data_IF_292294011222
#
_entry.id   IF_292294011222
#
_cell.length_a   1.000
_cell.length_b   1.000
_cell.length_c   1.000
_cell.angle_alpha   90.00
_cell.angle_beta   90.00
_cell.angle_gamma   90.00
#
_symmetry.space_group_name_H-M   'P 1'
#
loop_
_entity.id
_entity.type
_entity.pdbx_description
1 polymer ?
#
# COMPACT_ATOMS: atom_id res chain seq x y z
N UNK A 1 4.60 0.98 -80.31
CA UNK A 1 6.11 1.20 -80.50
C UNK A 1 6.29 2.58 -80.04
N UNK A 2 7.29 2.50 -79.22
CA UNK A 2 8.40 3.76 -78.52
C UNK A 2 7.62 4.96 -78.15
N UNK A 3 8.38 5.14 -76.94
CA UNK A 3 9.75 5.74 -76.27
C UNK A 3 9.72 6.27 -75.05
N UNK A 4 10.55 5.90 -73.77
CA UNK A 4 10.35 6.30 -72.25
C UNK A 4 11.03 8.13 -72.84
N UNK A 5 11.48 8.64 -71.89
CA UNK A 5 11.90 9.68 -71.16
C UNK A 5 11.78 10.04 -69.54
N UNK A 6 13.12 9.16 -69.25
CA UNK A 6 13.22 9.46 -67.17
C UNK A 6 13.72 10.90 -67.51
N UNK A 7 13.58 11.48 -66.32
CA UNK A 7 14.84 12.28 -65.14
C UNK A 7 13.70 13.01 -63.90
N UNK A 8 14.33 13.35 -63.22
CA UNK A 8 14.92 12.61 -61.81
C UNK A 8 14.53 12.91 -60.49
N UNK A 9 14.44 11.88 -59.68
CA UNK A 9 13.66 12.53 -58.25
C UNK A 9 14.39 13.31 -57.49
N UNK A 10 14.32 13.83 -56.60
CA UNK A 10 14.88 14.63 -56.00
C UNK A 10 15.47 13.72 -54.43
N UNK A 11 16.39 13.36 -53.83
CA UNK A 11 16.99 12.60 -53.13
C UNK A 11 17.65 14.04 -52.54
N UNK A 12 16.45 14.37 -51.13
CA UNK A 12 17.08 15.16 -50.09
C UNK A 12 17.56 14.20 -49.14
N UNK A 13 19.10 14.09 -49.27
CA UNK A 13 20.08 13.09 -47.82
C UNK A 13 20.27 14.20 -47.14
N UNK A 14 19.55 14.28 -46.02
CA UNK A 14 20.21 14.70 -44.64
C UNK A 14 20.94 13.36 -43.87
N UNK A 15 22.15 13.55 -43.45
CA UNK A 15 22.51 12.25 -42.57
C UNK A 15 21.82 12.04 -41.40
N UNK A 16 21.58 11.29 -40.72
CA UNK A 16 21.48 10.74 -39.76
C UNK A 16 22.63 9.40 -39.30
N UNK A 17 23.29 9.30 -38.01
CA UNK A 17 24.84 8.20 -37.62
C UNK A 17 23.82 7.64 -38.11
N UNK A 18 24.55 5.88 -38.28
CA UNK A 18 24.72 5.23 -38.10
C UNK A 18 24.93 4.18 -36.73
N UNK A 19 23.88 3.63 -35.94
CA UNK A 19 23.89 3.14 -34.91
C UNK A 19 23.00 2.08 -34.79
N UNK A 20 22.85 1.37 -35.16
CA UNK A 20 21.51 0.51 -35.27
C UNK A 20 21.36 -0.76 -35.45
N UNK A 21 22.43 -1.60 -35.72
CA UNK A 21 22.45 -3.20 -35.76
C UNK A 21 23.31 -3.57 -34.61
N UNK A 22 23.52 -3.71 -33.61
CA UNK A 22 24.14 -4.92 -33.36
C UNK A 22 23.32 -5.16 -31.42
N UNK A 23 23.35 -6.90 -31.82
CA UNK A 23 23.33 -7.88 -30.73
C UNK A 23 22.06 -7.58 -29.57
N UNK A 24 20.96 -8.88 -30.05
CA UNK A 24 20.30 -9.16 -28.64
C UNK A 24 21.25 -10.27 -28.91
N UNK A 25 21.94 -10.25 -28.09
CA UNK A 25 21.81 -11.78 -27.29
C UNK A 25 21.78 -12.64 -26.01
N UNK A 26 20.91 -13.93 -26.20
CA UNK A 26 20.62 -14.06 -24.99
C UNK A 26 21.66 -13.81 -24.09
N UNK A 27 21.05 -13.41 -22.72
CA UNK A 27 21.63 -13.71 -21.69
C UNK A 27 21.94 -14.79 -21.10
N UNK A 28 23.56 -15.17 -21.23
CA UNK A 28 23.98 -16.97 -20.56
C UNK A 28 23.57 -17.19 -19.72
N UNK A 29 23.13 -17.90 -19.33
CA UNK A 29 23.07 -18.66 -18.02
C UNK A 29 23.81 -19.33 -17.26
N UNK A 30 25.11 -18.62 -17.08
CA UNK A 30 26.40 -19.40 -16.23
C UNK A 30 27.06 -18.45 -16.18
N UNK A 31 27.40 -17.91 -14.49
CA UNK A 31 28.83 -18.07 -13.86
C UNK A 31 28.12 -17.47 -12.43
N UNK A 32 28.67 -18.12 -11.25
CA UNK A 32 28.21 -17.75 -9.97
C UNK A 32 29.59 -16.90 -9.68
N UNK A 33 29.39 -15.31 -9.96
CA UNK A 33 30.17 -14.50 -9.57
C UNK A 33 29.40 -13.40 -8.10
N UNK A 34 29.88 -13.76 -7.23
CA UNK A 34 29.63 -12.89 -5.98
C UNK A 34 28.60 -12.64 -5.44
N UNK A 35 28.01 -13.22 -4.67
CA UNK A 35 27.41 -12.51 -3.73
C UNK A 35 27.74 -11.43 -3.11
N UNK A 36 27.40 -9.89 -3.56
CA UNK A 36 27.62 -8.57 -3.08
C UNK A 36 27.45 -8.42 -1.84
N UNK A 37 27.85 -8.52 -0.99
CA UNK A 37 27.52 -8.13 0.59
C UNK A 37 26.19 -7.78 0.53
N UNK A 38 25.31 -8.35 1.25
CA UNK A 38 23.99 -8.39 1.69
C UNK A 38 23.81 -6.75 2.12
N UNK A 39 22.94 -6.03 1.65
CA UNK A 39 22.78 -4.46 2.05
C UNK A 39 23.32 -4.61 3.73
N UNK A 40 23.91 -3.61 4.50
CA UNK A 40 23.64 -3.34 5.66
C UNK A 40 22.14 -2.94 6.43
N UNK A 41 21.28 -2.50 5.54
CA UNK A 41 20.23 -2.16 5.56
C UNK A 41 19.17 -3.13 5.55
N UNK A 42 18.60 -4.00 6.66
CA UNK A 42 17.72 -4.67 6.68
C UNK A 42 16.17 -3.91 6.94
N UNK A 43 15.41 -4.29 5.65
CA UNK A 43 14.22 -3.91 5.80
C UNK A 43 13.06 -4.41 6.99
N UNK A 44 12.24 -3.15 7.33
CA UNK A 44 11.30 -3.58 8.53
C UNK A 44 10.22 -3.75 7.93
N UNK A 45 9.33 -3.81 7.24
CA UNK A 45 8.47 -4.07 6.54
C UNK A 45 8.35 -4.10 5.28
N UNK A 46 7.50 -4.90 4.16
CA UNK A 46 7.46 -4.80 3.42
C UNK A 46 5.92 -3.51 2.84
N UNK A 47 6.32 -2.99 2.08
CA UNK A 47 5.17 -1.75 1.83
C UNK A 47 5.41 -0.37 1.06
N UNK A 48 4.47 0.42 0.38
CA UNK A 48 3.20 -0.21 0.37
C UNK A 48 3.33 -1.02 -0.84
N UNK A 49 2.62 -1.77 -0.38
CA UNK A 49 2.24 -2.82 -1.57
C UNK A 49 0.16 -2.38 -2.09
N UNK A 50 0.62 -2.07 -3.46
CA UNK A 50 -0.75 -1.34 -3.71
C UNK A 50 -1.22 -1.82 -5.03
N UNK A 51 -2.62 -1.70 -5.20
CA UNK A 51 -3.33 -1.72 -6.75
C UNK A 51 -3.49 -0.64 -7.18
N UNK A 52 -4.19 -0.14 -8.25
CA UNK A 52 -4.06 1.23 -9.55
C UNK A 52 -5.84 1.68 -8.71
N UNK A 53 -5.76 2.84 -8.83
CA UNK A 53 -6.44 4.04 -8.48
C UNK A 53 -8.15 3.13 -9.36
N UNK A 54 -9.15 3.35 -9.30
CA UNK A 54 -10.32 3.48 -9.42
C UNK A 54 -10.57 2.25 -10.39
N UNK A 55 -10.12 0.87 -10.21
CA UNK A 55 -10.40 -0.46 -10.12
C UNK A 55 -10.32 -1.24 -8.92
N UNK A 56 -10.81 -2.19 -9.64
CA UNK A 56 -10.58 -3.59 -8.78
C UNK A 56 -9.08 -4.29 -8.61
N UNK A 57 -8.43 -5.00 -7.88
CA UNK A 57 -7.27 -5.66 -8.14
C UNK A 57 -7.31 -6.26 -8.93
N UNK A 58 -6.30 -6.29 -10.35
CA UNK A 58 -5.72 -7.06 -11.32
C UNK A 58 -4.91 -8.20 -10.95
N UNK A 59 -5.10 -8.91 -12.12
CA UNK A 59 -4.18 -10.44 -12.03
C UNK A 59 -2.55 -9.91 -11.70
N UNK A 60 -2.28 -9.16 -12.35
CA UNK A 60 -0.94 -8.73 -12.31
C UNK A 60 -0.54 -8.26 -10.53
N UNK A 61 -1.23 -7.39 -10.45
CA UNK A 61 -1.49 -6.42 -8.78
C UNK A 61 -1.38 -8.10 -7.69
N UNK A 62 -3.25 -8.89 -8.13
CA UNK A 62 -2.63 -10.48 -7.32
C UNK A 62 -1.47 -11.32 -7.23
N UNK A 63 -0.61 -10.79 -8.46
CA UNK A 63 0.70 -11.69 -8.38
C UNK A 63 1.75 -11.30 -7.47
N UNK A 64 1.46 -9.53 -7.46
CA UNK A 64 2.64 -9.12 -6.69
C UNK A 64 2.34 -9.54 -5.01
N UNK A 65 1.06 -8.73 -4.70
CA UNK A 65 0.57 -9.42 -3.36
C UNK A 65 1.02 -10.86 -3.43
N UNK A 66 0.88 -11.63 -3.58
CA UNK A 66 1.16 -13.11 -3.61
C UNK A 66 2.48 -13.25 -3.67
N UNK A 67 3.71 -12.82 -4.40
CA UNK A 67 5.15 -12.50 -4.33
C UNK A 67 5.47 -11.84 -3.32
N UNK A 68 5.10 -10.83 -2.55
CA UNK A 68 5.37 -10.35 -1.18
C UNK A 68 4.82 -11.02 0.16
N UNK A 69 4.08 -11.85 -0.37
CA UNK A 69 3.15 -12.78 0.90
C UNK A 69 4.40 -14.15 0.91
N UNK A 70 4.92 -14.56 -0.16
CA UNK A 70 5.61 -15.33 -0.23
C UNK A 70 7.32 -15.02 0.72
N UNK A 71 7.32 -13.82 0.13
CA UNK A 71 8.34 -13.10 0.82
C UNK A 71 8.52 -12.84 2.66
N UNK A 72 7.47 -12.14 2.70
CA UNK A 72 6.94 -12.86 4.32
C UNK A 72 6.86 -14.17 5.06
N UNK A 73 6.97 -14.73 4.57
CA UNK A 73 6.64 -16.53 5.18
C UNK A 73 7.96 -16.77 4.79
N UNK A 74 9.36 -16.35 4.37
CA UNK A 74 10.61 -17.12 4.13
C UNK A 74 11.73 -15.65 5.18
N UNK A 75 10.57 -14.27 5.40
CA UNK A 75 11.58 -13.33 6.35
C UNK A 75 10.86 -13.24 7.83
N UNK A 76 10.17 -13.60 7.73
CA UNK A 76 8.77 -12.85 8.78
C UNK A 76 8.48 -11.19 8.93
N UNK A 77 8.97 -10.75 8.08
CA UNK A 77 8.56 -9.26 7.98
C UNK A 77 7.32 -8.86 7.73
N UNK A 78 6.56 -7.78 8.61
CA UNK A 78 5.15 -7.72 8.55
C UNK A 78 5.09 -7.29 7.52
N UNK A 79 4.19 -7.01 6.76
CA UNK A 79 3.43 -6.28 5.46
C UNK A 79 2.40 -4.93 5.62
N UNK A 80 2.30 -3.90 4.81
CA UNK A 80 1.06 -3.20 4.71
C UNK A 80 0.96 -2.99 3.28
N UNK A 81 -0.14 -2.73 3.52
CA UNK A 81 -0.70 -2.27 1.75
C UNK A 81 -1.28 -0.82 1.52
N UNK A 82 -1.15 -0.35 0.05
CA UNK A 82 -2.00 0.78 -0.38
C UNK A 82 -3.10 0.24 -1.03
N UNK A 83 -4.18 0.71 -0.37
CA UNK A 83 -5.82 0.34 -0.55
C UNK A 83 -6.39 1.32 -1.56
N UNK A 84 -7.19 1.65 -2.82
CA UNK A 84 -7.28 1.83 -3.73
C UNK A 84 -8.71 2.86 -3.16
N UNK A 85 -9.52 2.35 -2.60
CA UNK A 85 -10.13 3.25 -1.29
C UNK A 85 -10.24 4.79 -1.51
N UNK A 86 -11.32 5.85 -1.79
CA UNK A 86 -11.49 7.07 -2.13
C UNK A 86 -10.50 7.62 -3.47
N UNK A 87 -10.23 7.00 -4.47
CA UNK A 87 -9.96 7.41 -5.70
C UNK A 87 -10.69 7.18 -6.90
N UNK A 88 -11.90 6.41 -6.76
CA UNK A 88 -13.00 6.46 -7.45
C UNK A 88 -13.91 5.28 -7.27
N UNK A 89 -15.28 5.85 -8.18
CA UNK A 89 -16.36 4.65 -8.09
C UNK A 89 -16.07 3.42 -8.52
N UNK A 90 -15.26 2.85 -8.80
CA UNK A 90 -14.74 1.55 -9.74
C UNK A 90 -14.24 1.03 -8.96
N UNK A 91 -13.85 1.34 -7.37
CA UNK A 91 -12.87 0.57 -6.18
C UNK A 91 -14.41 -0.50 -5.56
N UNK A 92 -14.20 -2.12 -5.63
CA UNK A 92 -15.02 -2.58 -5.24
C UNK A 92 -14.94 -2.14 -3.40
N UNK A 93 -16.35 -2.34 -2.26
CA UNK A 93 -16.16 -2.04 -1.15
C UNK A 93 -15.48 -2.77 -0.34
N UNK A 94 -15.15 -4.51 -1.10
CA UNK A 94 -14.44 -5.38 -0.22
C UNK A 94 -13.25 -5.67 -0.82
N UNK A 95 -12.46 -4.25 -1.58
CA UNK A 95 -11.15 -4.19 -2.02
C UNK A 95 -10.10 -5.13 -0.73
N UNK A 96 -10.42 -4.59 0.22
CA UNK A 96 -9.47 -4.71 1.39
C UNK A 96 -9.11 -6.17 1.75
N UNK A 97 -10.57 -6.78 1.97
CA UNK A 97 -10.86 -8.16 1.92
C UNK A 97 -10.06 -9.30 0.67
N UNK A 98 -10.68 -8.22 -0.74
CA UNK A 98 -9.66 -9.15 -1.55
C UNK A 98 -7.96 -9.20 -1.82
N UNK A 99 -7.38 -8.01 -0.78
CA UNK A 99 -6.00 -8.04 -0.67
C UNK A 99 -5.58 -9.20 0.53
N UNK A 100 -6.67 -9.07 1.20
CA UNK A 100 -6.17 -10.31 2.47
C UNK A 100 -6.40 -11.29 1.72
N UNK A 101 -7.58 -12.45 0.75
CA UNK A 101 -7.57 -13.49 0.24
C UNK A 101 -6.20 -13.70 -1.02
N UNK A 102 -5.57 -13.05 -1.47
CA UNK A 102 -4.37 -12.75 -2.37
C UNK A 102 -3.44 -13.22 -1.13
N UNK A 103 -3.22 -12.85 -0.35
CA UNK A 103 -2.17 -12.85 1.13
C UNK A 103 -2.43 -14.55 1.43
N UNK A 104 -3.44 -14.64 2.06
CA UNK A 104 -4.19 -15.95 2.74
C UNK A 104 -3.66 -16.97 1.51
N UNK A 105 -4.37 -16.84 0.46
CA UNK A 105 -3.77 -17.78 -1.30
C UNK A 105 -2.44 -18.37 -1.11
N UNK A 106 -1.47 -17.75 0.12
CA UNK A 106 -0.10 -18.36 -0.44
C UNK A 106 0.05 -18.85 1.25
N UNK A 107 -0.60 -18.57 2.02
CA UNK A 107 -0.28 -19.23 3.12
C UNK A 107 0.35 -17.97 4.42
N UNK A 108 -0.44 -16.49 4.18
CA UNK A 108 0.18 -15.72 5.20
C UNK A 108 -0.83 -15.44 6.31
N UNK A 109 -0.92 -15.35 7.20
CA UNK A 109 -1.94 -15.36 8.03
C UNK A 109 -2.12 -13.60 8.67
N UNK A 110 -3.20 -13.03 8.50
CA UNK A 110 -4.07 -11.83 8.69
C UNK A 110 -3.25 -11.07 9.76
N UNK A 111 -3.07 -11.78 10.62
CA UNK A 111 -2.63 -10.73 11.66
C UNK A 111 -1.06 -10.31 11.45
N UNK A 112 -0.57 -10.56 10.12
CA UNK A 112 0.96 -10.23 9.79
C UNK A 112 0.71 -8.71 8.62
N UNK A 113 -0.50 -8.69 8.23
CA UNK A 113 -1.09 -7.38 7.72
C UNK A 113 -1.65 -6.27 7.71
N UNK A 114 -1.59 -5.64 7.50
CA UNK A 114 -2.34 -4.05 7.78
C UNK A 114 -2.66 -3.43 6.56
N UNK A 115 -3.82 -3.22 5.95
CA UNK A 115 -4.65 -2.74 5.11
C UNK A 115 -4.86 -1.04 5.47
N UNK A 116 -4.01 -0.40 4.31
CA UNK A 116 -4.38 1.00 4.36
C UNK A 116 -5.31 1.51 3.95
N UNK A 117 -5.23 2.43 4.00
CA UNK A 117 -6.39 3.72 3.27
C UNK A 117 -7.87 3.28 3.71
N UNK A 118 -8.14 2.44 4.50
CA UNK A 118 -9.37 1.97 4.95
C UNK A 118 -10.29 3.56 5.80
N UNK A 119 -9.84 4.61 6.31
CA UNK A 119 -10.16 5.86 6.40
C UNK A 119 -11.11 6.52 5.24
N UNK A 120 -10.89 6.27 4.19
CA UNK A 120 -11.78 6.55 3.42
C UNK A 120 -12.62 5.60 2.39
N UNK A 121 -13.15 4.75 3.37
CA UNK A 121 -14.85 4.05 2.88
C UNK A 121 -15.32 4.75 3.26
N UNK A 122 -15.83 6.23 4.09
CA UNK A 122 -16.55 6.64 4.10
C UNK A 122 -18.46 5.89 4.31
N UNK A 123 -17.26 5.26 5.51
CA UNK A 123 -18.12 3.91 6.11
C UNK A 123 -18.56 4.42 7.60
N UNK A 124 -19.98 5.00 7.94
CA UNK A 124 -20.24 5.14 9.25
C UNK A 124 -20.00 3.66 10.01
N UNK A 125 -20.82 2.81 9.50
CA UNK A 125 -20.78 1.51 10.54
C UNK A 125 -20.07 0.78 10.40
N UNK A 126 -18.35 1.16 9.84
CA UNK A 126 -17.03 0.49 10.02
C UNK A 126 -17.62 -1.29 9.53
N UNK A 127 -18.77 -1.37 8.72
CA UNK A 127 -19.12 -2.56 8.44
C UNK A 127 -17.84 -3.05 7.87
N UNK A 128 -17.25 -2.95 6.49
CA UNK A 128 -16.04 -3.74 5.64
C UNK A 128 -14.73 -3.94 6.60
N UNK A 129 -14.51 -2.68 7.70
CA UNK A 129 -13.13 -2.78 8.25
C UNK A 129 -13.60 -3.56 9.78
N UNK A 130 -14.67 -3.94 9.98
CA UNK A 130 -14.90 -4.49 11.23
C UNK A 130 -14.69 -6.18 10.53
N UNK A 131 -15.05 -6.31 9.39
CA UNK A 131 -14.75 -7.79 8.78
C UNK A 131 -13.63 -8.31 8.61
N UNK A 132 -12.81 -6.95 7.97
CA UNK A 132 -11.10 -7.66 8.04
C UNK A 132 -10.50 -7.42 9.11
N UNK A 133 -10.69 -6.73 9.96
CA UNK A 133 -10.56 -7.03 11.75
C UNK A 133 -10.85 -8.51 12.26
N UNK A 134 -11.81 -9.09 11.66
CA UNK A 134 -12.52 -10.46 12.37
C UNK A 134 -11.81 -11.18 11.68
N UNK A 135 -11.13 -11.01 10.56
CA UNK A 135 -10.37 -11.95 10.06
C UNK A 135 -9.03 -12.24 10.45
N UNK A 136 -8.30 -11.14 11.42
CA UNK A 136 -7.42 -10.88 12.16
C UNK A 136 -6.46 -9.52 11.56
N UNK A 137 -6.63 -8.99 10.47
CA UNK A 137 -5.51 -8.02 10.23
C UNK A 137 -6.01 -6.94 11.07
N UNK A 138 -5.04 -5.82 10.44
CA UNK A 138 -5.16 -4.67 11.13
C UNK A 138 -5.51 -3.40 10.41
N UNK A 139 -6.73 -2.70 10.47
CA UNK A 139 -6.98 -1.48 10.17
C UNK A 139 -6.06 -0.12 9.65
N UNK A 140 -5.69 0.23 8.63
CA UNK A 140 -4.93 1.58 8.36
C UNK A 140 -5.63 2.39 8.14
N UNK A 141 -6.28 3.42 9.20
CA UNK A 141 -6.44 4.68 9.16
C UNK A 141 -5.61 5.81 9.07
N UNK A 142 -4.59 5.94 8.18
CA UNK A 142 -3.30 6.08 7.78
C UNK A 142 -3.51 7.53 6.83
N UNK A 143 -4.67 8.11 6.34
CA UNK A 143 -5.09 9.08 5.69
C UNK A 143 -5.98 10.61 7.08
N UNK A 144 -5.35 10.16 8.01
CA UNK A 144 -5.97 11.33 9.05
C UNK A 144 -5.75 12.82 8.79
N UNK A 145 -6.54 13.46 9.27
CA UNK A 145 -6.35 14.92 9.04
C UNK A 145 -5.85 15.49 7.70
N UNK A 146 -6.50 14.32 6.32
CA UNK A 146 -6.37 14.83 5.19
C UNK A 146 -7.47 13.82 4.16
N UNK A 147 -6.97 13.86 3.13
CA UNK A 147 -7.88 13.02 1.91
C UNK A 147 -9.26 13.56 1.79
N UNK A 148 -10.19 12.60 1.32
CA UNK A 148 -11.71 13.17 0.77
C UNK A 148 -12.17 13.50 2.08
N UNK A 149 -12.26 11.91 2.98
CA UNK A 149 -13.50 11.65 3.88
C UNK A 149 -12.79 12.51 4.82
N UNK A 150 -13.93 13.57 5.32
CA UNK A 150 -13.41 14.39 6.61
C UNK A 150 -12.80 13.61 7.53
N UNK A 151 -12.54 14.44 8.47
CA UNK A 151 -11.94 13.55 9.87
C UNK A 151 -13.61 13.40 11.05
N UNK A 152 -14.03 14.07 10.99
CA UNK A 152 -15.39 13.65 11.91
C UNK A 152 -15.96 12.58 11.36
N UNK A 153 -16.01 12.67 9.99
CA UNK A 153 -16.75 11.03 9.69
C UNK A 153 -15.83 9.81 10.23
N UNK A 154 -14.49 10.28 9.62
CA UNK A 154 -13.49 9.08 10.37
C UNK A 154 -13.71 8.99 11.65
N UNK A 155 -13.91 9.81 12.54
CA UNK A 155 -14.24 9.52 13.94
C UNK A 155 -15.37 8.84 13.97
N UNK A 156 -16.56 8.86 13.32
CA UNK A 156 -17.49 8.01 13.44
C UNK A 156 -17.38 6.92 13.24
N UNK A 157 -16.55 6.59 12.09
CA UNK A 157 -16.18 5.20 12.06
C UNK A 157 -15.80 4.54 12.98
N UNK A 158 -13.96 5.49 13.36
CA UNK A 158 -13.77 4.81 14.49
C UNK A 158 -14.32 4.42 15.61
N UNK A 159 -15.44 5.38 15.98
CA UNK A 159 -16.32 4.69 17.31
C UNK A 159 -16.74 3.85 17.10
N UNK A 160 -17.55 3.33 15.57
CA UNK A 160 -18.25 2.26 15.37
C UNK A 160 -17.25 0.84 15.37
N UNK A 161 -16.40 0.84 14.65
CA UNK A 161 -15.16 -0.01 15.03
C UNK A 161 -14.64 -0.58 16.32
N UNK A 162 -14.27 0.86 17.29
CA UNK A 162 -14.66 0.73 18.59
C UNK A 162 -15.90 -0.51 19.59
N UNK A 163 -16.54 0.30 19.36
CA UNK A 163 -18.07 -0.26 19.85
C UNK A 163 -18.03 -2.02 19.17
N UNK A 164 -17.49 -1.95 17.90
CA UNK A 164 -17.54 -3.61 17.69
C UNK A 164 -16.43 -4.40 18.01
N UNK A 165 -15.46 -3.84 18.84
CA UNK A 165 -14.84 -4.66 20.24
C UNK A 165 -12.90 -4.89 19.09
N UNK A 166 -13.16 -3.59 17.95
CA UNK A 166 -11.79 -3.85 17.34
C UNK A 166 -10.87 -3.24 17.69
N UNK A 167 -11.15 -3.07 18.76
CA UNK A 167 -9.89 -1.64 19.20
C UNK A 167 -8.02 -1.65 19.23
N UNK A 168 -7.78 -3.63 19.50
CA UNK A 168 -6.83 -4.05 19.25
C UNK A 168 -6.38 -4.19 17.65
N UNK A 169 -7.21 -3.97 16.85
CA UNK A 169 -6.57 -4.11 15.25
C UNK A 169 -6.47 -2.27 14.60
N UNK A 170 -6.77 -1.33 15.27
CA UNK A 170 -6.64 0.12 14.79
C UNK A 170 -5.23 0.61 14.68
N UNK A 171 -4.56 1.07 13.62
CA UNK A 171 -3.65 1.64 13.13
C UNK A 171 -4.01 2.79 12.89
N UNK A 172 -3.31 4.18 13.06
CA UNK A 172 -3.39 5.68 12.82
C UNK A 172 -2.33 6.54 12.08
N UNK A 173 -2.24 6.53 10.90
CA UNK A 173 -1.47 7.60 10.47
C UNK A 173 -2.02 8.72 9.72
N UNK A 174 -1.29 9.75 9.24
CA UNK A 174 -1.36 10.66 8.62
C UNK A 174 -0.82 10.72 6.97
N UNK A 175 0.08 9.84 6.86
CA UNK A 175 0.28 9.54 5.02
C UNK A 175 0.63 10.86 4.97
N UNK A 176 1.67 11.48 5.04
CA UNK A 176 2.04 12.86 5.15
C UNK A 176 2.61 13.39 4.22
N UNK A 177 2.86 13.39 2.69
CA UNK A 177 3.45 13.29 2.08
C UNK A 177 3.79 14.41 1.12
N UNK A 178 3.14 15.67 1.75
CA UNK A 178 2.64 17.11 1.16
C UNK A 178 3.04 17.73 2.08
N UNK A 179 3.01 19.67 1.97
CA UNK A 179 3.64 20.47 2.75
C UNK A 179 2.68 20.76 4.08
N UNK A 180 3.51 20.77 4.61
CA UNK A 180 2.71 21.90 6.35
C UNK A 180 1.91 22.73 5.92
N UNK A 181 1.08 22.82 6.72
CA UNK A 181 -0.07 23.73 6.98
C UNK A 181 -0.28 24.04 8.40
N UNK A 182 -1.17 25.01 8.50
CA UNK A 182 -1.31 25.29 10.39
C UNK A 182 -2.65 24.13 10.68
N UNK A 183 -3.44 23.65 9.91
CA UNK A 183 -4.41 22.75 9.83
C UNK A 183 -3.61 21.27 9.27
N UNK A 184 -1.88 20.75 9.15
CA UNK A 184 -1.76 19.53 8.74
C UNK A 184 -0.33 20.27 9.25
N UNK A 185 0.30 20.19 10.41
CA UNK A 185 1.57 20.76 10.83
C UNK A 185 2.62 19.50 10.89
N UNK A 186 2.13 18.73 10.60
CA UNK A 186 3.39 17.88 9.83
C UNK A 186 3.18 16.48 10.22
N UNK A 187 4.23 15.81 10.47
CA UNK A 187 4.12 14.19 10.78
C UNK A 187 3.78 14.17 12.24
N UNK A 188 3.63 15.22 12.82
CA UNK A 188 2.66 14.85 14.61
C UNK A 188 1.33 14.78 13.92
N UNK A 189 0.41 15.54 13.03
CA UNK A 189 -0.73 15.58 12.94
C UNK A 189 -1.60 14.38 13.67
N UNK A 190 -1.51 13.07 13.45
CA UNK A 190 -2.21 12.14 14.21
C UNK A 190 -2.50 12.15 15.44
N UNK A 191 -1.00 12.53 16.36
CA UNK A 191 -0.84 12.53 17.73
C UNK A 191 -1.85 13.85 18.00
N UNK A 192 -1.13 14.85 17.26
CA UNK A 192 -1.69 16.26 17.63
C UNK A 192 -2.69 16.65 17.37
N UNK A 193 -3.42 16.20 16.81
CA UNK A 193 -4.54 16.50 15.60
C UNK A 193 -5.57 15.65 16.20
N UNK A 194 -5.76 14.26 15.24
CA UNK A 194 -6.42 13.33 15.47
C UNK A 194 -6.72 12.49 16.75
N UNK A 195 -5.77 12.62 17.27
CA UNK A 195 -5.99 11.79 18.58
C UNK A 195 -6.90 12.53 19.86
N UNK A 196 -6.79 14.06 19.79
CA UNK A 196 -7.47 15.09 20.67
C UNK A 196 -8.93 14.63 20.08
N UNK A 197 -9.54 14.59 18.52
CA UNK A 197 -10.56 14.44 18.30
C UNK A 197 -11.26 13.44 18.90
N UNK A 198 -10.50 12.04 18.65
CA UNK A 198 -10.73 10.65 19.42
C UNK A 198 -10.95 10.58 20.90
N UNK A 199 -10.23 11.10 21.85
CA UNK A 199 -10.51 11.83 22.97
C UNK A 199 -11.82 13.00 23.29
N UNK A 200 -11.85 13.42 22.87
CA UNK A 200 -13.34 14.85 22.54
C UNK A 200 -14.31 13.78 21.75
N UNK A 201 -14.28 12.93 21.34
CA UNK A 201 -15.35 12.28 20.86
C UNK A 201 -15.61 10.65 22.51
N UNK A 202 -15.24 11.17 23.49
CA UNK A 202 -15.43 9.72 24.69
C UNK A 202 -13.86 8.72 24.21
N UNK A 203 -13.31 8.21 23.26
CA UNK A 203 -12.40 7.16 23.59
C UNK A 203 -11.33 7.60 24.75
N UNK A 204 -11.57 6.94 25.56
CA UNK A 204 -10.82 6.44 26.97
C UNK A 204 -8.93 6.62 26.40
N UNK A 205 -8.24 6.88 27.44
CA UNK A 205 -6.66 7.33 27.30
C UNK A 205 -6.42 5.97 27.24
N UNK A 206 -6.71 4.88 27.95
CA UNK A 206 -6.26 3.73 27.67
C UNK A 206 -6.31 2.59 26.41
N UNK A 207 -7.46 2.72 25.79
CA UNK A 207 -8.07 2.93 24.27
C UNK A 207 -7.26 3.83 23.27
N UNK A 208 -7.04 4.70 24.18
CA UNK A 208 -5.83 5.63 22.44
C UNK A 208 -4.47 5.16 22.90
N UNK A 209 -4.47 4.55 24.38
CA UNK A 209 -2.80 4.18 24.49
C UNK A 209 -2.47 2.52 23.55
N UNK A 210 -3.19 2.07 24.04
CA UNK A 210 -3.61 0.65 22.52
C UNK A 210 -3.24 0.98 20.80
N UNK A 211 -3.99 1.73 20.60
CA UNK A 211 -4.15 2.41 19.14
C UNK A 211 -2.61 2.81 19.01
N UNK A 212 -2.13 4.21 19.44
CA UNK A 212 -1.35 4.74 19.16
C UNK A 212 0.45 4.05 20.13
N UNK A 213 0.33 3.28 20.54
CA UNK A 213 1.60 3.10 20.83
C UNK A 213 1.39 1.11 21.00
N UNK A 214 0.22 0.31 21.78
CA UNK A 214 0.45 -0.98 21.37
C UNK A 214 0.24 -1.90 19.90
N UNK A 215 -0.78 -1.18 19.38
CA UNK A 215 -0.86 -1.48 17.84
C UNK A 215 0.11 -1.53 17.00
N UNK A 216 0.67 -0.17 16.98
CA UNK A 216 2.01 -0.41 16.41
C UNK A 216 3.18 -1.35 16.48
N UNK A 217 3.76 -1.30 17.82
CA UNK A 217 4.44 -2.54 18.52
C UNK A 217 4.17 -3.68 17.69
N UNK A 218 3.22 -4.37 18.30
CA UNK A 218 2.37 -5.51 17.81
C UNK A 218 2.63 -5.91 16.44
N UNK A 219 2.32 -4.86 15.35
CA UNK A 219 2.01 -4.83 14.29
C UNK A 219 3.56 -4.79 13.92
N UNK A 220 4.66 -4.11 13.95
CA UNK A 220 6.22 -4.00 13.44
C UNK A 220 6.85 -5.10 14.38
N UNK A 221 6.82 -5.87 15.49
CA UNK A 221 7.58 -6.33 16.02
C UNK A 221 7.39 -7.80 15.25
N UNK A 222 8.77 -8.66 14.73
CA UNK A 222 8.83 -9.44 14.27
C UNK A 222 10.50 -10.25 14.47
N UNK A 223 10.25 -11.58 14.52
CA UNK A 223 11.86 -12.35 14.52
C UNK A 223 12.08 -12.35 13.36
N UNK A 224 13.46 -12.39 12.77
CA UNK A 224 13.93 -12.73 11.41
C UNK A 224 13.89 -14.25 11.55
N UNK A 225 13.09 -15.01 9.98
CA UNK A 225 14.03 -16.42 10.43
C UNK A 225 14.98 -16.36 10.11
N UNK A 226 16.02 -17.80 10.73
CA UNK A 226 17.10 -17.86 10.45
C UNK A 226 17.45 -18.32 9.10
N UNK A 227 18.14 -17.73 8.28
CA UNK A 227 18.56 -18.21 7.19
C UNK A 227 19.03 -19.45 6.73
#
# INVERSE_FOLDING_TARGET
MHRRRRTPGHGHRSRVPEAAHDAVRPADCGERRGLHAAPKNRYGAYGEIGEMPDAPISELERKVFRAVGKAHLRTNVPVFTHNAYGTGPNVPRDAGLRQIDAFESVGVKPQRLAIGHTCCLDDANADIIKQIAKRGAFVGFDRVTGGLVTDDKKVTMVLAFLEGGYADHLLLCSDFTGRRSAARPGYANTLTVFVPKLRQAGVKDDVLHRIVYENPLRFLAFVPKKA
#
